data_IF_312413721162
#
_entry.id   IF_312413721162
#
_cell.length_a   1.000
_cell.length_b   1.000
_cell.length_c   1.000
_cell.angle_alpha   90.00
_cell.angle_beta   90.00
_cell.angle_gamma   90.00
#
_symmetry.space_group_name_H-M   'P 1'
#
loop_
_entity.id
_entity.type
_entity.pdbx_description
1 polymer ?
#
# COMPACT_ATOMS: atom_id res chain seq x y z
N UNK A 1 -2.76 -7.27 6.23
CA UNK A 1 -1.11 -7.54 5.50
C UNK A 1 -0.77 -8.21 4.18
N UNK A 2 -1.47 -9.66 4.14
CA UNK A 2 -1.88 -10.69 3.22
C UNK A 2 -2.89 -9.81 2.05
N UNK A 3 -3.80 -8.74 2.77
CA UNK A 3 -4.96 -9.25 2.07
C UNK A 3 -4.83 -8.79 0.57
N UNK A 4 -3.59 -7.62 0.24
CA UNK A 4 -3.35 -6.92 -1.21
C UNK A 4 -2.55 -8.30 -2.57
N UNK A 5 -2.00 -9.32 -1.43
CA UNK A 5 -1.33 -10.09 -1.73
C UNK A 5 -1.65 -11.55 -2.41
N UNK A 6 -0.83 -12.09 -3.66
CA UNK A 6 -1.70 -13.02 -3.93
C UNK A 6 -0.05 -14.38 -3.74
N UNK A 7 1.12 -13.52 -3.56
CA UNK A 7 2.15 -14.50 -3.09
C UNK A 7 2.54 -13.55 -3.07
N UNK A 8 3.57 -14.20 -1.71
CA UNK A 8 5.03 -13.98 -1.22
C UNK A 8 6.15 -14.97 -0.77
N UNK A 9 7.47 -14.65 -2.06
CA UNK A 9 8.52 -15.54 -1.99
C UNK A 9 9.50 -14.65 -0.77
N UNK A 10 10.28 -15.37 0.17
CA UNK A 10 11.01 -14.73 0.65
C UNK A 10 12.21 -15.82 0.09
N UNK A 11 13.49 -15.22 -0.18
CA UNK A 11 14.61 -16.02 -0.83
C UNK A 11 16.00 -15.06 0.27
N UNK A 12 16.75 -16.15 0.67
CA UNK A 12 18.06 -15.96 1.45
C UNK A 12 19.15 -17.38 1.76
N UNK A 13 19.87 -16.96 2.02
CA UNK A 13 20.68 -18.19 2.12
C UNK A 13 20.86 -18.13 3.93
N UNK A 14 20.96 -19.47 4.19
CA UNK A 14 20.32 -19.53 5.50
C UNK A 14 21.52 -19.07 6.51
N UNK A 15 22.86 -19.27 6.38
CA UNK A 15 24.04 -18.32 6.41
C UNK A 15 24.22 -17.05 6.77
N UNK A 16 23.18 -16.42 6.21
CA UNK A 16 23.64 -15.14 6.38
C UNK A 16 23.31 -14.14 7.10
N UNK A 17 23.72 -13.51 7.54
CA UNK A 17 23.28 -12.85 9.31
C UNK A 17 22.28 -11.72 8.68
N UNK A 18 22.27 -11.48 7.70
CA UNK A 18 21.28 -10.41 7.09
C UNK A 18 19.70 -10.68 6.82
N UNK A 19 19.48 -12.05 7.09
CA UNK A 19 18.07 -12.18 6.71
C UNK A 19 16.94 -12.21 8.18
N UNK A 20 17.81 -11.59 9.04
CA UNK A 20 16.78 -11.12 9.70
C UNK A 20 15.38 -10.50 9.39
N UNK A 21 15.32 -9.54 8.44
CA UNK A 21 14.55 -9.06 8.29
C UNK A 21 13.39 -10.21 7.37
N UNK A 22 13.61 -10.89 6.56
CA UNK A 22 12.78 -11.77 5.62
C UNK A 22 12.57 -12.65 6.79
N UNK A 23 13.02 -13.15 8.16
CA UNK A 23 12.80 -14.30 8.78
C UNK A 23 11.44 -13.33 9.54
N UNK A 24 11.14 -12.05 9.74
CA UNK A 24 10.50 -11.60 10.55
C UNK A 24 9.08 -11.16 9.51
N UNK A 25 9.04 -10.96 7.96
CA UNK A 25 8.37 -10.82 6.98
C UNK A 25 7.77 -12.53 6.97
N UNK A 26 8.55 -13.16 6.94
CA UNK A 26 7.89 -14.91 6.80
C UNK A 26 6.92 -15.00 7.81
N UNK A 27 7.37 -14.70 9.39
CA UNK A 27 6.97 -15.04 10.29
C UNK A 27 5.30 -14.23 10.46
N UNK A 28 5.16 -13.01 9.74
CA UNK A 28 4.15 -11.71 9.62
C UNK A 28 3.22 -12.38 8.65
N UNK A 29 3.39 -12.93 7.65
CA UNK A 29 2.68 -13.78 6.86
C UNK A 29 2.11 -15.02 7.30
N UNK A 30 2.86 -15.72 8.53
CA UNK A 30 2.12 -16.79 8.96
C UNK A 30 1.71 -16.52 9.81
N UNK A 31 1.11 -15.56 10.93
CA UNK A 31 0.32 -14.93 11.51
C UNK A 31 -0.84 -15.41 11.37
N UNK A 32 -2.10 -16.11 12.11
CA UNK A 32 -3.20 -16.25 12.33
C UNK A 32 -3.93 -15.43 11.66
N UNK A 33 -4.05 -14.29 12.14
CA UNK A 33 -4.70 -12.76 11.71
C UNK A 33 -4.14 -12.44 9.89
N UNK A 34 -3.12 -12.61 9.21
CA UNK A 34 -2.26 -12.71 8.13
C UNK A 34 -3.11 -13.76 7.40
N UNK A 35 -3.30 -15.17 7.64
CA UNK A 35 -3.84 -15.97 6.76
C UNK A 35 -5.45 -15.68 6.97
N UNK A 36 -6.28 -15.31 7.97
CA UNK A 36 -7.53 -15.26 8.10
C UNK A 36 -7.66 -14.21 7.32
N UNK A 37 -6.82 -13.41 7.15
CA UNK A 37 -7.27 -11.98 5.84
C UNK A 37 -7.16 -12.38 4.39
N UNK A 38 -6.42 -12.87 4.15
CA UNK A 38 -6.46 -13.75 3.10
C UNK A 38 -6.24 -15.42 3.05
N UNK A 39 -6.74 -16.12 2.55
CA UNK A 39 -6.38 -17.96 2.96
C UNK A 39 -5.82 -18.27 1.69
N UNK A 40 -5.97 -17.15 0.57
CA UNK A 40 -5.37 -17.99 -0.59
C UNK A 40 -3.83 -17.17 -1.41
N UNK A 41 -3.46 -16.74 -0.14
CA UNK A 41 -2.35 -15.97 -0.59
C UNK A 41 -1.05 -17.32 -0.21
N UNK A 42 -0.32 -17.34 -1.12
CA UNK A 42 0.95 -18.44 -1.41
C UNK A 42 2.26 -17.58 -0.92
N UNK A 43 2.42 -18.14 0.51
CA UNK A 43 3.75 -17.41 1.27
C UNK A 43 4.81 -18.89 1.02
N UNK A 44 5.88 -18.29 0.20
CA UNK A 44 7.27 -19.67 0.27
C UNK A 44 8.30 -19.37 0.56
N UNK A 45 8.90 -20.24 1.11
CA UNK A 45 10.30 -19.58 1.53
C UNK A 45 11.69 -20.79 0.75
N UNK A 46 12.37 -20.09 -0.03
CA UNK A 46 13.85 -20.40 -0.84
C UNK A 46 14.79 -20.00 -0.43
N UNK A 47 15.62 -21.32 0.49
CA UNK A 47 16.34 -21.33 1.17
C UNK A 47 17.73 -20.87 0.15
N UNK A 48 18.60 -20.44 -0.32
CA UNK A 48 19.60 -20.18 -1.21
C UNK A 48 20.58 -21.06 -0.16
N UNK A 49 21.76 -21.23 -1.19
CA UNK A 49 23.24 -21.67 -1.56
C UNK A 49 24.29 -20.85 -1.19
N UNK A 50 24.24 -19.79 -2.25
CA UNK A 50 24.63 -18.64 -2.91
C UNK A 50 24.99 -17.42 -1.70
N UNK A 51 26.00 -16.45 -2.07
CA UNK A 51 26.20 -15.68 -1.48
C UNK A 51 25.28 -14.25 -1.85
N UNK A 52 23.92 -14.52 -2.44
CA UNK A 52 23.43 -13.26 -2.67
C UNK A 52 22.92 -12.82 -2.08
N UNK A 53 22.51 -11.62 -1.41
CA UNK A 53 21.53 -10.87 -0.44
C UNK A 53 20.51 -10.79 -0.59
N UNK A 54 19.54 -10.97 1.10
CA UNK A 54 18.41 -11.94 0.94
C UNK A 54 17.50 -10.53 0.38
N UNK A 55 16.43 -11.34 -0.24
CA UNK A 55 15.17 -10.59 -1.02
C UNK A 55 14.21 -11.42 -1.09
N UNK A 56 13.13 -10.16 -1.03
CA UNK A 56 11.65 -10.35 -0.65
C UNK A 56 10.96 -10.20 -2.03
N UNK A 57 10.10 -11.09 -2.87
CA UNK A 57 9.65 -10.78 -3.49
C UNK A 57 8.33 -11.19 -3.38
N UNK A 58 7.06 -9.73 -3.59
CA UNK A 58 5.67 -9.45 -3.21
C UNK A 58 4.58 -9.54 -4.54
N UNK A 59 4.34 -10.64 -4.96
CA UNK A 59 3.04 -10.19 -5.78
C UNK A 59 1.39 -10.06 -5.74
N UNK A 60 1.18 -8.93 -6.07
CA UNK A 60 -0.28 -8.15 -5.72
C UNK A 60 -1.33 -9.02 -6.75
N UNK A 61 -2.69 -8.65 -6.04
CA UNK A 61 -3.49 -9.27 -6.47
C UNK A 61 -4.20 -9.08 -8.09
N UNK A 62 -3.74 -8.02 -8.32
CA UNK A 62 -3.35 -7.48 -9.61
C UNK A 62 -2.66 -7.76 -10.72
N UNK A 63 -1.65 -8.45 -10.09
CA UNK A 63 -0.34 -9.30 -11.10
C UNK A 63 0.70 -8.38 -11.14
N UNK A 64 0.93 -7.20 -10.50
CA UNK A 64 1.95 -6.25 -10.27
C UNK A 64 3.17 -7.07 -9.38
N UNK A 65 4.21 -7.69 -10.04
CA UNK A 65 5.69 -8.10 -8.83
C UNK A 65 6.37 -6.67 -8.02
N UNK A 66 7.05 -6.73 -7.03
CA UNK A 66 7.95 -6.67 -6.73
C UNK A 66 8.86 -6.70 -5.86
N UNK A 67 10.27 -6.69 -6.01
CA UNK A 67 11.19 -7.06 -5.44
C UNK A 67 12.11 -6.27 -4.70
N UNK A 68 11.82 -6.77 -3.31
CA UNK A 68 12.62 -5.90 -2.26
C UNK A 68 13.63 -6.15 -1.86
N UNK A 69 14.68 -5.57 -1.37
CA UNK A 69 16.45 -6.06 -0.97
C UNK A 69 16.32 -5.32 0.51
N UNK A 70 16.20 -6.92 1.17
CA UNK A 70 15.84 -7.29 3.08
C UNK A 70 17.37 -7.03 3.19
N UNK A 71 18.29 -6.47 2.52
CA UNK A 71 20.00 -6.50 3.53
C UNK A 71 20.15 -5.54 4.20
N UNK A 72 19.86 -4.65 3.80
CA UNK A 72 19.31 -2.97 4.86
C UNK A 72 18.17 -2.49 5.72
N UNK A 73 17.45 -2.80 5.15
CA UNK A 73 16.04 -2.07 5.27
C UNK A 73 15.40 -3.38 6.32
N UNK A 74 14.71 -2.67 7.58
CA UNK A 74 14.10 -3.12 8.59
C UNK A 74 13.14 -3.80 7.97
N UNK A 75 12.83 -4.92 8.86
CA UNK A 75 11.47 -5.88 8.40
C UNK A 75 9.78 -4.74 8.52
N UNK A 76 9.96 -4.35 9.69
CA UNK A 76 8.73 -3.28 9.74
C UNK A 76 8.64 -1.86 8.44
N UNK A 77 9.94 -1.45 7.81
CA UNK A 77 9.84 -0.86 7.16
C UNK A 77 9.28 -1.31 5.56
N UNK A 78 9.82 -3.03 4.96
CA UNK A 78 9.52 -3.76 4.46
C UNK A 78 7.62 -3.78 4.28
N UNK A 79 7.26 -4.22 5.45
CA UNK A 79 5.70 -4.65 5.70
C UNK A 79 4.63 -3.03 5.05
N UNK A 80 5.39 -1.74 5.63
CA UNK A 80 4.75 -0.95 5.32
C UNK A 80 5.02 -0.57 4.18
N UNK A 81 5.89 -0.45 3.05
CA UNK A 81 6.35 -0.42 1.71
C UNK A 81 5.45 -1.29 1.01
N UNK A 82 4.98 -2.47 1.77
CA UNK A 82 3.81 -3.36 1.10
C UNK A 82 2.94 -3.41 1.07
N UNK A 83 1.98 -2.36 2.33
CA UNK A 83 0.95 -1.94 3.06
C UNK A 83 0.39 -0.60 1.72
N UNK A 84 1.56 -0.11 1.47
CA UNK A 84 1.30 1.31 1.13
C UNK A 84 0.94 0.94 -0.24
N UNK A 85 1.97 0.34 -0.82
CA UNK A 85 1.77 -0.08 -2.37
C UNK A 85 0.37 -0.77 -2.57
N UNK A 86 0.44 -1.70 -1.75
CA UNK A 86 -1.28 -2.32 -1.30
C UNK A 86 -2.53 -1.94 -1.61
N UNK A 87 -2.68 -0.14 -0.09
CA UNK A 87 -3.56 0.54 -0.97
C UNK A 87 -3.66 1.26 -2.19
N UNK A 88 -2.37 1.93 -3.00
CA UNK A 88 -2.74 2.27 -3.86
C UNK A 88 -2.93 1.46 -5.18
N UNK A 89 -2.58 0.52 -5.31
CA UNK A 89 -3.09 -0.12 -6.72
C UNK A 89 -4.68 -0.70 -5.79
N UNK A 90 -5.10 -0.96 -5.04
CA UNK A 90 -7.03 -0.94 -4.21
C UNK A 90 -7.85 0.45 -4.62
N UNK A 91 -6.91 1.52 -4.41
CA UNK A 91 -7.37 3.03 -4.86
C UNK A 91 -7.62 3.08 -6.26
N UNK A 92 -6.47 2.58 -7.33
CA UNK A 92 -6.19 2.40 -8.69
C UNK A 92 -7.36 1.66 -9.12
N UNK A 93 -7.19 0.52 -8.55
CA UNK A 93 -8.75 -0.06 -9.17
C UNK A 93 -10.65 0.31 -9.04
N UNK A 94 -10.32 0.95 -7.64
CA UNK A 94 -11.72 1.69 -7.51
C UNK A 94 -11.59 2.79 -8.38
N UNK A 95 -10.85 3.82 -9.02
CA UNK A 95 -10.94 4.66 -10.45
C UNK A 95 -10.89 3.86 -11.19
N UNK A 96 -10.36 3.04 -11.89
CA UNK A 96 -10.59 1.70 -13.21
C UNK A 96 -12.39 1.56 -13.03
N UNK A 97 -12.93 0.84 -12.14
CA UNK A 97 -13.66 0.72 -11.63
C UNK A 97 -15.17 1.41 -12.25
N UNK A 98 -14.97 2.83 -11.81
CA UNK A 98 -16.00 4.20 -11.70
C UNK A 98 -15.92 4.41 -12.97
N UNK A 99 -15.01 4.39 -13.95
CA UNK A 99 -14.39 4.74 -15.40
C UNK A 99 -13.40 5.32 -15.33
N UNK A 100 -12.93 6.02 -14.21
CA UNK A 100 -12.47 7.61 -13.76
C UNK A 100 -10.91 7.50 -14.42
N UNK A 101 -10.49 8.13 -14.96
CA UNK A 101 -8.68 7.58 -15.23
C UNK A 101 -7.79 8.48 -14.17
N UNK A 102 -7.05 7.31 -14.63
CA UNK A 102 -5.64 6.89 -12.85
C UNK A 102 -4.67 7.43 -13.61
N UNK A 103 -3.63 8.32 -13.28
CA UNK A 103 -3.39 8.94 -11.72
C UNK A 103 -4.81 9.92 -12.41
N UNK A 104 -5.56 10.75 -11.68
CA UNK A 104 -6.48 11.84 -11.94
C UNK A 104 -5.33 13.02 -12.07
N UNK A 105 -5.31 13.42 -13.70
CA UNK A 105 -4.50 14.57 -14.10
C UNK A 105 -5.73 16.29 -13.60
N UNK A 106 -5.31 16.42 -12.71
CA UNK A 106 -6.05 18.54 -12.24
C UNK A 106 -5.71 19.01 -13.06
N UNK A 107 -5.73 19.56 -13.78
CA UNK A 107 -6.24 20.72 -14.93
C UNK A 107 -5.57 22.50 -13.85
N UNK A 108 -4.42 22.33 -15.04
CA UNK A 108 -3.76 24.13 -14.42
C UNK A 108 -4.55 24.79 -13.97
N UNK A 109 -5.45 25.39 -14.70
CA UNK A 109 -7.10 26.10 -14.71
C UNK A 109 -7.46 25.49 -13.01
N UNK A 110 -7.93 24.47 -12.63
CA UNK A 110 -8.34 24.41 -10.97
C UNK A 110 -7.35 24.56 -10.05
N UNK A 111 -6.02 24.50 -10.18
CA UNK A 111 -4.83 24.57 -9.04
C UNK A 111 -5.02 26.15 -8.80
N UNK A 112 -4.61 26.31 -9.80
CA UNK A 112 -4.93 28.19 -9.68
C UNK A 112 -6.40 28.92 -8.95
N UNK A 113 -6.91 28.24 -9.21
CA UNK A 113 -8.59 28.73 -8.71
C UNK A 113 -8.38 28.67 -6.86
N UNK A 114 -8.59 30.29 -6.74
CA UNK A 114 -8.94 30.25 -5.31
C UNK A 114 -10.28 29.90 -4.84
N UNK A 115 -10.65 29.12 -4.28
CA UNK A 115 -11.85 28.43 -3.99
C UNK A 115 -12.44 29.37 -2.52
N UNK A 116 -13.20 29.93 -2.82
CA UNK A 116 -14.20 30.95 -1.91
C UNK A 116 -14.06 30.05 -0.50
N UNK A 117 -13.07 30.14 0.97
CA UNK A 117 -13.11 29.04 2.04
C UNK A 117 -14.80 29.08 2.29
N UNK A 118 -15.22 27.60 2.51
CA UNK A 118 -16.31 27.86 2.47
C UNK A 118 -16.55 27.85 3.88
N UNK A 119 -17.45 29.12 4.61
CA UNK A 119 -17.65 29.46 5.98
C UNK A 119 -18.78 28.72 6.06
N UNK A 120 -18.45 27.62 6.79
CA UNK A 120 -19.00 26.50 7.66
C UNK A 120 -19.60 27.38 9.23
N UNK A 121 -20.77 27.88 8.69
CA UNK A 121 -22.00 28.42 9.56
C UNK A 121 -22.99 26.74 9.80
N UNK A 122 -22.70 25.82 10.53
CA UNK A 122 -23.38 24.63 11.15
C UNK A 122 -22.99 25.12 12.30
N UNK A 123 -24.03 25.04 13.32
CA UNK A 123 -24.28 25.17 14.98
C UNK A 123 -23.72 23.96 15.17
N UNK A 124 -23.42 23.65 16.71
CA UNK A 124 -22.63 22.84 17.10
C UNK A 124 -22.76 21.61 17.43
N UNK A 125 -23.58 20.63 16.99
CA UNK A 125 -24.08 19.40 16.58
C UNK A 125 -24.73 19.01 15.66
N UNK A 126 -24.04 17.71 14.63
CA UNK A 126 -24.43 17.11 13.60
C UNK A 126 -23.63 17.83 12.78
N UNK A 127 -22.62 16.85 12.55
CA UNK A 127 -21.58 16.40 11.39
C UNK A 127 -22.53 15.47 10.88
N UNK A 128 -23.22 15.83 9.08
CA UNK A 128 -23.19 14.80 8.23
C UNK A 128 -24.04 15.38 7.85
N UNK A 129 -24.05 15.23 6.35
CA UNK A 129 -24.74 15.21 5.20
C UNK A 129 -25.10 16.56 4.78
N UNK A 130 -25.32 17.17 3.68
CA UNK A 130 -25.57 16.56 2.33
C UNK A 130 -24.52 17.34 1.45
N UNK A 131 -23.53 16.90 -0.25
CA UNK A 131 -22.82 17.31 -0.73
C UNK A 131 -21.81 15.77 -0.94
N UNK A 132 -21.46 14.85 -0.87
CA UNK A 132 -22.51 13.96 -1.66
C UNK A 132 -22.32 14.47 -2.98
N UNK A 133 -21.24 13.73 -4.09
CA UNK A 133 -21.50 12.18 -4.70
C UNK A 133 -19.97 11.98 -4.92
N UNK A 134 -19.64 11.01 -3.99
CA UNK A 134 -18.14 10.11 -4.05
C UNK A 134 -18.16 9.71 -3.22
N UNK A 135 -18.37 8.54 -2.18
CA UNK A 135 -18.50 7.82 -1.00
C UNK A 135 -16.88 7.23 -1.08
N UNK A 136 -16.15 8.38 0.05
CA UNK A 136 -15.16 8.08 0.57
C UNK A 136 -14.91 8.07 2.21
N UNK A 137 -14.90 7.09 3.04
CA UNK A 137 -14.81 6.95 3.79
C UNK A 137 -13.97 7.63 4.61
N UNK A 138 -13.67 7.37 5.93
CA UNK A 138 -13.30 8.79 6.87
C UNK A 138 -11.99 8.18 7.32
N UNK A 139 -11.15 6.92 6.78
CA UNK A 139 -10.13 6.48 6.67
C UNK A 139 -9.19 7.06 5.36
N UNK A 140 -9.84 7.81 4.58
CA UNK A 140 -9.21 7.87 3.23
C UNK A 140 -8.28 9.78 3.88
N UNK A 141 -7.87 10.05 4.85
CA UNK A 141 -7.15 11.27 4.85
C UNK A 141 -5.82 11.30 4.98
N UNK A 142 -5.64 10.23 5.50
CA UNK A 142 -4.22 9.79 5.42
C UNK A 142 -3.38 9.42 3.64
N UNK A 143 -4.50 8.79 3.12
CA UNK A 143 -4.19 8.39 1.46
C UNK A 143 -4.19 10.14 0.88
N UNK A 144 -4.92 11.38 1.23
CA UNK A 144 -4.45 12.18 0.47
C UNK A 144 -3.10 12.78 0.44
N UNK A 145 -2.46 12.57 1.33
CA UNK A 145 -1.15 12.82 1.75
C UNK A 145 -0.46 12.21 1.40
N UNK A 146 -0.15 11.00 0.73
CA UNK A 146 0.29 10.09 0.05
C UNK A 146 0.37 11.04 -1.24
N UNK A 147 -0.78 11.13 -1.90
CA UNK A 147 -0.89 11.42 -3.13
C UNK A 147 -0.19 12.81 -3.64
N UNK A 148 -0.38 13.81 -2.29
CA UNK A 148 0.25 14.97 -2.39
C UNK A 148 1.45 15.35 -2.54
N UNK A 149 2.05 14.40 -1.94
CA UNK A 149 3.80 14.04 -1.84
C UNK A 149 4.46 13.55 -3.08
N UNK A 150 3.65 12.62 -4.04
CA UNK A 150 3.89 12.10 -5.09
C UNK A 150 3.55 13.04 -6.17
N UNK A 151 2.68 14.03 -6.25
CA UNK A 151 2.84 15.20 -7.08
C UNK A 151 4.03 16.59 -7.17
N UNK A 152 4.52 16.18 -5.36
CA UNK A 152 5.73 17.33 -5.31
C UNK A 152 7.30 16.98 -6.06
N UNK A 153 7.36 16.06 -6.46
CA UNK A 153 8.53 15.11 -6.61
C UNK A 153 8.38 14.84 -8.16
N UNK A 154 7.95 14.86 -8.63
CA UNK A 154 8.31 14.93 -10.29
C UNK A 154 7.93 16.49 -11.10
#
# INVERSE_FOLDING_TARGET
MLKFLSKVRVEFNALDPRKAACMEILALCNARKAKESNPACQVELQRRTDDTPPRIAVTYVNGVEEVIDATATPAQAIRQQILDCGQLLETEQMFRDAGVPWPVLIPEEEIHRSFPGTKCCLPKYVICSVFFDLRILPDDFEKQWMITNYCIMN
#
